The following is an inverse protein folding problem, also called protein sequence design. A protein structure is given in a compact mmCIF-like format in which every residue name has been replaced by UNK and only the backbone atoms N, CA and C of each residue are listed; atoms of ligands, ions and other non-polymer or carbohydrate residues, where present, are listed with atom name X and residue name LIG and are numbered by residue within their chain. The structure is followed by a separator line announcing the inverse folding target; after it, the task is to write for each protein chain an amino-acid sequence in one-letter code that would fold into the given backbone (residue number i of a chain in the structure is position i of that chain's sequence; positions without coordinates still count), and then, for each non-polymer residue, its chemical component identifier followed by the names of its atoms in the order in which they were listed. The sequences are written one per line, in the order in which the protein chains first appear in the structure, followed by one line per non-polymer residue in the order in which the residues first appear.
data_IF_603581453627
#
_entry.id   IF_603581453627
#
_cell.length_a   1.000
_cell.length_b   1.000
_cell.length_c   1.000
_cell.angle_alpha   90.00
_cell.angle_beta   90.00
_cell.angle_gamma   90.00
#
_symmetry.space_group_name_H-M   'P 1'
#
loop_
_entity.id
_entity.type
_entity.pdbx_description
1 polymer ?
#
# COMPACT_ATOMS: atom_id res chain seq x y z
N UNK A 1 -16.64 -1.16 -14.53
CA UNK A 1 -18.04 -1.86 -13.97
C UNK A 1 -18.12 -3.24 -13.28
N UNK A 2 -17.03 -3.64 -12.51
CA UNK A 2 -17.13 -5.00 -11.71
C UNK A 2 -17.58 -4.81 -10.70
N UNK A 3 -16.73 -3.27 -9.71
CA UNK A 3 -17.90 -2.60 -8.51
C UNK A 3 -19.28 -2.45 -8.68
N UNK A 4 -19.33 -1.93 -9.36
CA UNK A 4 -20.98 -1.75 -9.59
C UNK A 4 -21.59 -2.80 -9.88
N UNK A 5 -21.44 -4.17 -10.16
CA UNK A 5 -21.90 -5.42 -9.96
C UNK A 5 -22.05 -5.82 -8.51
N UNK A 6 -21.22 -5.78 -8.23
CA UNK A 6 -20.79 -6.30 -6.62
C UNK A 6 -21.96 -5.20 -5.59
N UNK A 7 -21.82 -4.15 -6.10
CA UNK A 7 -23.00 -3.30 -5.11
C UNK A 7 -24.50 -3.23 -5.41
N UNK A 8 -24.96 -3.93 -6.76
CA UNK A 8 -25.90 -4.12 -7.00
C UNK A 8 -26.63 -5.75 -6.05
N UNK A 9 -25.37 -6.61 -6.75
CA UNK A 9 -26.10 -7.75 -6.03
C UNK A 9 -25.93 -7.69 -4.39
N UNK A 10 -25.12 -7.27 -3.71
CA UNK A 10 -25.63 -6.54 -2.46
C UNK A 10 -26.96 -6.20 -2.15
N UNK A 11 -27.53 -5.40 -3.07
CA UNK A 11 -28.86 -4.84 -2.57
C UNK A 11 -29.86 -5.85 -3.26
N UNK A 12 -29.95 -6.54 -4.08
CA UNK A 12 -30.51 -7.58 -4.41
C UNK A 12 -30.85 -8.66 -3.26
N UNK A 13 -29.70 -9.61 -2.83
CA UNK A 13 -29.32 -9.57 -2.12
C UNK A 13 -30.56 -9.01 -0.52
N UNK A 14 -30.36 -7.82 -0.03
CA UNK A 14 -30.88 -6.85 0.79
C UNK A 14 -32.67 -7.25 0.61
N UNK A 15 -32.94 -7.39 -1.08
CA UNK A 15 -34.16 -7.24 -1.30
C UNK A 15 -34.39 -8.92 -1.21
N UNK A 16 -33.94 -9.69 -0.80
CA UNK A 16 -34.43 -11.40 -0.46
C UNK A 16 -34.27 -11.85 -2.57
N UNK A 17 -33.59 -11.12 -3.54
CA UNK A 17 -33.48 -11.62 -4.75
C UNK A 17 -32.53 -12.51 -5.39
N UNK A 18 -31.98 -12.71 -4.36
CA UNK A 18 -30.73 -13.02 -4.60
C UNK A 18 -29.96 -14.00 -3.78
N UNK A 19 -28.96 -14.91 -3.67
CA UNK A 19 -28.18 -15.75 -2.76
C UNK A 19 -27.21 -15.18 -2.22
N UNK A 20 -27.13 -15.16 -0.96
CA UNK A 20 -26.34 -14.72 -0.45
C UNK A 20 -24.67 -15.77 -0.43
N UNK A 21 -24.94 -17.26 -0.61
CA UNK A 21 -24.48 -18.33 -0.81
C UNK A 21 -23.48 -17.76 -2.18
N UNK A 22 -24.62 -18.02 -3.46
CA UNK A 22 -24.02 -17.85 -4.80
C UNK A 22 -23.29 -16.69 -5.02
N UNK A 23 -23.41 -15.48 -4.52
CA UNK A 23 -22.45 -13.78 -4.17
C UNK A 23 -21.08 -14.57 -3.47
N UNK A 24 -21.53 -15.18 -2.15
CA UNK A 24 -19.86 -15.80 -1.31
C UNK A 24 -19.08 -16.39 -2.51
N UNK A 25 -19.26 -17.60 -3.26
CA UNK A 25 -18.76 -17.74 -4.16
C UNK A 25 -18.44 -17.29 -5.28
N UNK A 26 -18.99 -16.53 -5.81
CA UNK A 26 -18.29 -15.49 -7.16
C UNK A 26 -17.46 -14.68 -6.62
N UNK A 27 -17.06 -14.29 -5.09
CA UNK A 27 -15.87 -13.11 -4.34
C UNK A 27 -15.09 -14.42 -4.43
N UNK A 28 -15.23 -15.43 -4.15
CA UNK A 28 -14.06 -16.61 -3.79
C UNK A 28 -13.52 -17.24 -5.01
N UNK A 29 -14.26 -17.11 -5.81
CA UNK A 29 -13.55 -17.66 -7.48
C UNK A 29 -13.24 -17.00 -7.91
N UNK A 30 -13.45 -15.69 -7.89
CA UNK A 30 -13.05 -14.14 -8.37
C UNK A 30 -11.46 -13.80 -8.02
N UNK A 31 -11.67 -14.23 -6.53
CA UNK A 31 -10.22 -13.79 -5.79
C UNK A 31 -9.61 -14.84 -5.99
N UNK A 32 -9.63 -16.22 -5.95
CA UNK A 32 -8.93 -16.98 -6.34
C UNK A 32 -8.25 -17.01 -7.44
N UNK A 33 -8.96 -17.11 -8.67
CA UNK A 33 -8.77 -16.73 -9.95
C UNK A 33 -7.68 -15.75 -10.40
N UNK A 34 -7.92 -14.42 -10.04
CA UNK A 34 -7.11 -13.23 -9.91
C UNK A 34 -5.65 -13.93 -8.99
N UNK A 35 -5.40 -14.36 -7.59
CA UNK A 35 -4.42 -14.85 -6.83
C UNK A 35 -3.86 -15.76 -8.19
N UNK A 36 -4.33 -16.53 -8.77
CA UNK A 36 -3.43 -17.66 -9.81
C UNK A 36 -2.81 -16.99 -10.81
N UNK A 37 -4.01 -16.07 -11.51
CA UNK A 37 -3.33 -15.51 -13.03
C UNK A 37 -2.10 -14.13 -12.25
N UNK A 38 -2.12 -14.32 -10.93
CA UNK A 38 -0.92 -13.15 -10.73
C UNK A 38 0.27 -14.08 -10.72
N UNK A 39 0.20 -15.20 -10.02
CA UNK A 39 1.04 -15.88 -9.57
C UNK A 39 1.64 -17.08 -10.76
N UNK A 40 1.09 -17.24 -11.93
CA UNK A 40 1.52 -17.69 -12.87
C UNK A 40 1.75 -16.55 -14.20
N UNK A 41 1.36 -15.83 -13.78
CA UNK A 41 1.88 -14.84 -14.84
C UNK A 41 3.74 -14.31 -14.32
N UNK A 42 4.50 -13.87 -15.70
CA UNK A 42 6.00 -14.19 -15.58
C UNK A 42 5.79 -12.15 -14.62
N UNK A 43 7.14 -12.79 -13.99
CA UNK A 43 7.64 -11.54 -13.12
C UNK A 43 7.87 -10.25 -14.02
N UNK A 44 7.07 -9.64 -14.36
CA UNK A 44 7.39 -8.26 -15.09
C UNK A 44 7.43 -7.52 -13.88
N UNK A 45 8.59 -6.88 -13.90
CA UNK A 45 9.21 -5.69 -12.62
C UNK A 45 8.49 -4.47 -13.15
N UNK A 46 7.49 -3.97 -13.42
CA UNK A 46 6.95 -2.30 -13.90
C UNK A 46 7.07 -1.23 -13.32
N UNK A 47 7.47 -1.67 -11.40
CA UNK A 47 8.24 -0.61 -10.86
C UNK A 47 8.63 -1.16 -9.99
N UNK A 48 10.35 -0.94 -10.34
CA UNK A 48 11.32 -1.05 -9.09
C UNK A 48 10.55 -0.59 -7.99
N UNK A 49 10.11 -0.50 -6.56
CA UNK A 49 10.44 0.28 -5.43
C UNK A 49 11.33 -0.06 -4.85
N UNK A 50 12.56 0.46 -5.54
CA UNK A 50 14.02 0.57 -4.70
C UNK A 50 14.13 1.47 -3.77
N UNK A 51 13.90 1.39 -2.30
CA UNK A 51 14.12 2.23 -1.29
C UNK A 51 15.28 2.56 -1.67
N UNK A 52 15.44 3.35 -2.44
CA UNK A 52 16.98 4.27 -2.56
C UNK A 52 16.88 5.36 -1.07
N UNK A 53 17.64 4.36 -0.03
CA UNK A 53 18.20 4.97 0.94
C UNK A 53 19.16 6.59 0.71
N UNK A 54 17.99 7.56 0.83
CA UNK A 54 18.26 8.58 0.08
C UNK A 54 19.75 8.93 1.13
N UNK A 55 20.96 9.05 0.40
CA UNK A 55 21.87 9.19 1.34
C UNK A 55 22.00 10.66 1.99
N UNK A 56 21.85 10.43 3.26
CA UNK A 56 21.07 11.60 4.49
C UNK A 56 22.58 12.33 4.14
N UNK A 57 22.79 13.43 3.41
CA UNK A 57 23.35 14.46 3.66
C UNK A 57 23.42 15.44 4.93
N UNK A 58 24.93 15.79 5.33
CA UNK A 58 24.94 16.02 6.66
C UNK A 58 25.19 17.98 6.12
N UNK A 59 23.88 18.85 6.50
CA UNK A 59 23.77 19.97 6.10
C UNK A 59 24.62 21.04 6.77
N UNK A 60 25.22 20.52 8.29
CA UNK A 60 25.56 21.20 9.04
C UNK A 60 25.48 20.62 10.42
N UNK A 61 26.41 21.43 11.40
CA UNK A 61 26.05 21.24 12.88
C UNK A 61 24.98 21.54 13.44
N UNK A 62 24.17 20.78 14.23
CA UNK A 62 23.09 21.48 15.45
C UNK A 62 23.62 22.46 16.30
N UNK A 63 23.35 23.77 16.37
CA UNK A 63 23.58 24.86 17.49
C UNK A 63 23.81 24.56 18.43
N UNK A 64 22.26 23.39 19.08
CA UNK A 64 21.84 22.96 20.17
C UNK A 64 22.73 21.87 20.92
N UNK A 65 23.65 21.14 20.19
CA UNK A 65 24.03 20.12 21.04
C UNK A 65 24.99 19.79 19.84
N UNK A 66 25.91 20.19 18.83
CA UNK A 66 26.72 20.07 17.91
C UNK A 66 26.82 18.93 16.67
N UNK A 67 25.72 17.97 16.82
CA UNK A 67 25.47 17.07 16.51
C UNK A 67 24.91 17.09 15.08
N UNK A 68 24.80 16.66 13.37
CA UNK A 68 24.60 16.61 12.23
C UNK A 68 23.12 17.18 12.17
N UNK A 69 22.99 18.06 11.23
CA UNK A 69 21.53 18.26 10.62
C UNK A 69 21.33 17.14 9.63
N UNK A 70 20.78 16.70 9.38
CA UNK A 70 20.43 15.51 8.56
C UNK A 70 18.51 15.82 7.57
N UNK A 71 18.82 15.92 6.23
CA UNK A 71 17.39 15.65 5.62
C UNK A 71 16.39 14.54 6.31
N UNK A 72 15.12 14.63 6.55
CA UNK A 72 14.20 13.37 6.97
C UNK A 72 13.26 13.70 5.46
N UNK A 73 12.35 13.17 5.52
CA UNK A 73 11.00 12.99 4.60
C UNK A 73 10.08 14.25 4.41
N UNK A 74 10.19 15.20 5.45
CA UNK A 74 9.21 16.44 5.27
C UNK A 74 10.03 17.56 6.10
N UNK A 75 11.47 17.53 6.48
CA UNK A 75 12.43 18.57 6.47
C UNK A 75 13.38 17.94 7.12
N UNK A 76 14.03 19.32 7.82
CA UNK A 76 15.28 19.24 8.38
C UNK A 76 15.30 18.76 9.67
N UNK A 77 16.15 18.11 10.22
CA UNK A 77 16.13 17.31 11.91
C UNK A 77 17.93 17.62 12.21
N UNK A 78 17.78 17.36 13.71
CA UNK A 78 19.23 16.91 14.42
C UNK A 78 19.25 15.70 14.20
N UNK A 79 20.45 14.93 14.09
CA UNK A 79 20.34 13.53 13.35
C UNK A 79 19.99 12.80 15.59
N UNK A 80 20.59 13.61 16.56
CA UNK A 80 20.36 13.27 17.85
C UNK A 80 18.87 13.81 18.37
N UNK A 81 18.24 14.22 17.77
CA UNK A 81 16.66 14.66 18.20
C UNK A 81 15.79 13.63 19.66
N UNK A 82 16.28 12.29 19.08
CA UNK A 82 15.97 11.34 20.68
C UNK A 82 16.07 11.69 21.81
N UNK A 83 17.27 12.06 21.82
CA UNK A 83 18.32 12.55 23.08
C UNK A 83 18.04 13.84 23.84
N UNK A 84 17.67 14.66 22.82
CA UNK A 84 17.24 16.34 23.08
C UNK A 84 15.68 16.38 24.28
#
# INVERSE_FOLDING_TARGET
EFTGRLEKSLFDIEKKKDSKDQFLQLIFDFTTKSVETIKNEQEITIHEVTSQKKTTEVLGNCPLCGHAIIEGQKGFGCSNWKKG
#
